data_IF_226623595762
#
_entry.id   IF_226623595762
#
_cell.length_a   1.000
_cell.length_b   1.000
_cell.length_c   1.000
_cell.angle_alpha   90.00
_cell.angle_beta   90.00
_cell.angle_gamma   90.00
#
_symmetry.space_group_name_H-M   'P 1'
#
loop_
_entity.id
_entity.type
_entity.pdbx_description
1 polymer ?
#
# COMPACT_ATOMS: atom_id res chain seq x y z
N UNK A 1 25.89 -4.80 10.51
CA UNK A 1 26.10 -4.08 9.87
C UNK A 1 26.45 -4.50 8.14
N UNK A 2 27.59 -5.52 8.66
CA UNK A 2 28.01 -5.92 6.91
C UNK A 2 26.65 -6.72 5.69
N UNK A 3 26.02 -7.12 6.40
CA UNK A 3 24.39 -7.94 5.54
C UNK A 3 23.94 -7.04 5.01
N UNK A 4 23.85 -5.92 5.87
CA UNK A 4 22.79 -4.46 5.33
C UNK A 4 23.39 -3.65 4.77
N UNK A 5 24.40 -3.91 4.60
CA UNK A 5 25.79 -2.92 3.84
C UNK A 5 25.52 -3.32 2.18
N UNK A 6 25.80 -4.83 2.11
CA UNK A 6 25.80 -5.86 0.78
C UNK A 6 24.40 -5.80 0.03
N UNK A 7 23.15 -5.64 1.11
CA UNK A 7 22.05 -5.19 0.63
C UNK A 7 21.93 -4.19 0.03
N UNK A 8 22.13 -3.06 0.45
CA UNK A 8 22.34 -1.47 -0.34
C UNK A 8 22.91 -1.41 -1.65
N UNK A 9 24.30 -2.16 -1.07
CA UNK A 9 24.76 -2.27 -2.56
C UNK A 9 24.36 -2.42 -3.78
N UNK A 10 23.42 -3.99 -3.73
CA UNK A 10 22.89 -4.52 -4.69
C UNK A 10 21.63 -3.98 -5.21
N UNK A 11 21.51 -2.62 -4.67
CA UNK A 11 20.40 -1.62 -5.57
C UNK A 11 20.93 -0.76 -6.31
N UNK A 12 19.84 0.01 -7.11
CA UNK A 12 20.35 0.99 -8.06
C UNK A 12 20.58 1.97 -7.84
N UNK A 13 21.67 2.85 -8.73
CA UNK A 13 22.52 3.95 -8.04
C UNK A 13 21.46 5.11 -7.70
N UNK A 14 20.11 5.25 -8.24
CA UNK A 14 19.20 5.89 -7.60
C UNK A 14 18.57 5.63 -6.30
N UNK A 15 18.51 4.20 -5.25
CA UNK A 15 17.96 4.02 -4.95
C UNK A 15 18.85 4.45 -3.70
N UNK A 16 20.16 3.98 -3.84
CA UNK A 16 21.18 4.00 -2.75
C UNK A 16 21.24 6.02 -2.44
N UNK A 17 20.83 6.90 -3.47
CA UNK A 17 20.58 8.56 -3.14
C UNK A 17 20.20 8.69 -2.06
N UNK A 18 19.04 8.07 -1.38
CA UNK A 18 18.47 8.12 -0.30
C UNK A 18 18.67 7.27 0.82
N UNK A 19 19.71 6.58 0.55
CA UNK A 19 20.20 5.71 2.00
C UNK A 19 21.27 5.87 2.16
N UNK A 20 21.17 6.30 3.85
CA UNK A 20 22.75 6.62 4.56
C UNK A 20 23.18 5.39 4.62
N UNK A 21 24.90 6.09 3.81
CA UNK A 21 25.87 4.84 3.85
C UNK A 21 26.25 4.21 5.12
N UNK A 22 26.01 3.54 5.25
CA UNK A 22 26.14 2.63 6.87
C UNK A 22 27.62 2.33 6.87
N UNK A 23 28.09 2.57 7.90
CA UNK A 23 30.04 2.81 8.41
C UNK A 23 30.67 1.50 8.06
N UNK A 24 31.76 0.62 7.26
CA UNK A 24 32.01 -0.87 7.16
C UNK A 24 32.30 -1.29 8.72
N UNK A 25 31.67 -2.07 8.95
CA UNK A 25 32.20 -3.01 10.72
C UNK A 25 33.63 -2.98 10.75
N UNK A 26 34.44 -3.41 11.74
CA UNK A 26 35.47 -3.29 12.09
C UNK A 26 36.04 -5.14 11.79
N UNK A 27 36.12 -5.59 10.40
CA UNK A 27 36.08 -6.73 10.35
C UNK A 27 36.94 -6.98 9.47
N UNK A 28 37.82 -7.75 9.11
CA UNK A 28 38.96 -7.63 7.81
C UNK A 28 38.27 -8.34 7.10
N UNK A 29 37.65 -9.74 6.68
CA UNK A 29 36.80 -10.20 5.87
C UNK A 29 36.02 -11.51 6.66
N UNK A 30 34.80 -11.11 5.64
CA UNK A 30 33.78 -11.84 6.05
C UNK A 30 33.05 -12.69 4.42
N UNK A 31 33.29 -14.28 4.53
CA UNK A 31 32.87 -14.62 3.30
C UNK A 31 31.62 -15.65 3.44
N UNK A 32 30.40 -15.69 1.81
CA UNK A 32 29.15 -16.54 2.65
C UNK A 32 28.18 -15.97 3.10
N UNK A 33 28.32 -14.51 3.49
CA UNK A 33 27.34 -13.77 3.82
C UNK A 33 25.48 -13.31 3.07
N UNK A 34 24.45 -14.42 3.48
CA UNK A 34 23.74 -13.98 2.67
C UNK A 34 23.19 -12.51 2.91
N UNK A 35 22.12 -12.53 2.36
CA UNK A 35 21.17 -10.84 2.83
C UNK A 35 20.51 -11.12 3.90
N UNK A 36 21.10 -10.28 4.74
CA UNK A 36 20.72 -10.41 5.98
C UNK A 36 19.33 -9.32 6.79
N UNK A 37 18.14 -9.69 7.22
CA UNK A 37 17.31 -8.94 7.68
C UNK A 37 17.40 -8.69 9.11
N UNK A 38 18.01 -7.60 9.93
CA UNK A 38 17.14 -7.34 11.46
C UNK A 38 16.15 -7.27 11.84
N UNK A 39 15.62 -7.78 13.00
CA UNK A 39 14.50 -7.97 13.54
C UNK A 39 14.83 -7.43 14.87
N UNK A 40 14.28 -5.92 15.38
CA UNK A 40 14.74 -5.09 16.00
C UNK A 40 13.46 -4.63 16.86
N UNK A 41 13.33 -4.51 18.00
CA UNK A 41 11.72 -3.74 18.83
C UNK A 41 12.42 -2.51 18.63
N UNK A 42 12.11 -1.77 17.28
CA UNK A 42 11.88 0.06 17.00
C UNK A 42 10.42 0.37 17.22
N UNK A 43 10.94 1.60 18.39
CA UNK A 43 9.58 2.34 18.52
C UNK A 43 8.87 2.37 17.07
N UNK A 44 7.62 1.80 16.89
CA UNK A 44 7.15 1.95 15.37
C UNK A 44 7.21 3.16 14.88
N UNK A 45 6.94 3.35 13.59
CA UNK A 45 6.48 4.66 12.61
C UNK A 45 5.48 4.69 13.59
N UNK A 46 5.44 6.42 13.53
CA UNK A 46 4.00 7.37 14.25
C UNK A 46 2.87 7.38 12.89
N UNK A 47 2.76 7.18 12.63
CA UNK A 47 2.08 7.06 10.99
C UNK A 47 0.25 6.58 11.83
N UNK A 48 -0.47 7.55 11.84
CA UNK A 48 -2.10 7.06 12.41
C UNK A 48 -2.45 6.66 11.53
N UNK A 49 -2.38 6.28 10.83
CA UNK A 49 -3.42 5.72 9.38
C UNK A 49 -2.90 4.21 9.05
N UNK A 50 -1.05 3.76 10.04
CA UNK A 50 -0.86 2.14 10.04
C UNK A 50 -1.37 1.69 11.24
N UNK A 51 -2.04 0.49 11.09
CA UNK A 51 -2.57 -0.57 11.45
C UNK A 51 -2.22 -2.09 11.56
N UNK A 52 -2.13 -2.90 12.31
CA UNK A 52 -1.65 -4.54 12.02
C UNK A 52 -1.75 -4.88 11.07
N UNK A 53 -2.89 -4.44 10.28
CA UNK A 53 -3.21 -5.03 8.65
C UNK A 53 -2.67 -4.33 7.87
N UNK A 54 -2.30 -3.01 7.89
CA UNK A 54 -1.09 -2.42 7.05
C UNK A 54 0.49 -3.05 6.91
N UNK A 55 0.63 -2.94 8.52
CA UNK A 55 2.16 -3.71 8.76
C UNK A 55 2.82 -5.16 8.80
N UNK A 56 1.48 -5.86 8.54
CA UNK A 56 1.47 -7.43 8.05
C UNK A 56 0.73 -7.58 6.89
N UNK A 57 0.36 -6.65 5.56
CA UNK A 57 0.01 -6.45 4.43
C UNK A 57 -1.31 -6.99 3.81
N UNK A 58 -1.65 -8.11 5.58
CA UNK A 58 -3.02 -8.53 5.03
C UNK A 58 -4.18 -8.07 4.78
N UNK A 59 -4.30 -6.80 5.22
CA UNK A 59 -5.36 -5.58 4.56
C UNK A 59 -4.83 -5.54 2.84
N UNK A 60 -4.25 -5.59 2.62
CA UNK A 60 -3.55 -5.65 0.92
C UNK A 60 -4.55 -6.76 0.25
N UNK A 61 -3.98 -7.99 1.16
CA UNK A 61 -5.19 -9.22 0.61
C UNK A 61 -6.82 -8.77 1.11
N UNK A 62 -7.21 -8.47 1.96
CA UNK A 62 -8.40 -7.81 2.28
C UNK A 62 -9.35 -7.18 1.02
N UNK A 63 -8.20 -6.25 0.58
CA UNK A 63 -8.75 -5.24 -0.57
C UNK A 63 -9.09 -5.70 -1.60
N UNK A 64 -8.07 -7.06 -2.15
CA UNK A 64 -8.07 -8.03 -2.94
C UNK A 64 -9.62 -8.79 -3.32
N UNK A 65 -9.37 -9.36 -2.11
CA UNK A 65 -10.64 -10.22 -1.35
C UNK A 65 -11.86 -9.37 -1.87
N UNK A 66 -12.05 -8.25 -1.29
CA UNK A 66 -13.36 -7.47 -1.23
C UNK A 66 -13.49 -6.99 -2.72
N UNK A 67 -12.33 -6.17 -3.20
CA UNK A 67 -12.82 -6.48 -4.76
C UNK A 67 -13.28 -7.11 -5.97
N UNK A 68 -13.05 -8.47 -5.38
CA UNK A 68 -13.16 -9.55 -6.69
C UNK A 68 -14.29 -10.51 -5.91
N UNK A 69 -15.07 -10.56 -4.77
CA UNK A 69 -15.73 -11.21 -4.48
C UNK A 69 -16.54 -10.72 -3.77
N UNK A 70 -17.04 -9.37 -3.16
CA UNK A 70 -17.42 -8.38 -2.64
C UNK A 70 -18.99 -7.68 -3.23
N UNK A 71 -19.74 -7.71 -3.01
CA UNK A 71 -21.05 -6.73 -3.82
C UNK A 71 -21.11 -5.79 -3.00
N UNK A 72 -20.84 -4.76 -4.23
CA UNK A 72 -21.09 -3.56 -3.44
C UNK A 72 -22.39 -2.88 -3.25
N UNK A 73 -22.72 -2.44 -1.98
CA UNK A 73 -24.02 -1.64 -1.93
C UNK A 73 -24.05 -0.59 -1.61
N UNK A 74 -25.35 -0.15 -1.81
CA UNK A 74 -25.54 1.72 -1.63
C UNK A 74 -25.95 1.27 -0.33
N UNK A 75 -24.79 2.67 1.06
CA UNK A 75 -25.08 2.58 1.98
C UNK A 75 -26.28 3.29 2.64
N UNK A 76 -27.31 3.59 1.82
CA UNK A 76 -28.28 4.87 2.43
C UNK A 76 -29.35 3.59 2.59
N UNK A 77 -29.45 2.64 1.69
CA UNK A 77 -30.44 1.64 0.97
C UNK A 77 -30.46 0.25 1.23
N UNK A 78 -29.02 -0.05 1.49
CA UNK A 78 -28.47 -1.35 1.65
C UNK A 78 -29.04 -1.93 -0.25
N UNK A 79 -29.28 -1.64 -0.96
CA UNK A 79 -29.53 -2.46 -2.39
C UNK A 79 -27.88 -2.48 -3.06
N UNK A 80 -27.71 -3.44 -3.64
CA UNK A 80 -27.23 -4.08 -4.35
C UNK A 80 -26.74 -3.02 -5.53
N UNK A 81 -25.24 -2.50 -5.91
CA UNK A 81 -25.27 -1.41 -6.86
C UNK A 81 -24.67 -2.28 -8.04
N UNK A 82 -25.73 -1.73 -8.69
CA UNK A 82 -25.49 -2.22 -10.69
C UNK A 82 -24.80 -1.08 -11.19
N UNK A 83 -24.58 -1.64 -12.55
CA UNK A 83 -24.13 -0.86 -13.76
C UNK A 83 -24.85 0.16 -14.31
N UNK A 84 -24.58 1.24 -14.82
CA UNK A 84 -25.56 2.24 -15.08
C UNK A 84 -25.07 2.29 -16.67
N UNK A 85 -25.90 2.38 -17.67
CA UNK A 85 -25.49 2.65 -19.11
C UNK A 85 -25.78 4.31 -19.39
N UNK A 86 -24.67 4.86 -20.03
CA UNK A 86 -24.82 6.52 -20.23
C UNK A 86 -26.50 6.98 -20.65
N UNK A 87 -27.10 6.10 -21.35
CA UNK A 87 -28.53 6.57 -21.32
C UNK A 87 -29.60 6.72 -20.36
N UNK A 88 -29.26 5.60 -19.43
CA UNK A 88 -29.78 6.15 -17.78
C UNK A 88 -29.37 7.14 -17.03
N UNK A 89 -28.11 7.20 -16.88
CA UNK A 89 -27.51 8.51 -16.47
C UNK A 89 -27.43 10.02 -16.86
N UNK A 90 -28.32 9.83 -17.99
CA UNK A 90 -28.73 11.18 -19.15
C UNK A 90 -30.26 11.58 -18.50
N UNK A 91 -30.78 10.55 -18.99
CA UNK A 91 -32.50 10.18 -18.17
C UNK A 91 -32.70 10.89 -16.88
N UNK A 92 -31.77 10.42 -16.38
CA UNK A 92 -31.95 10.66 -14.73
C UNK A 92 -31.98 12.17 -14.60
N UNK A 93 -30.74 12.75 -14.93
CA UNK A 93 -30.09 14.56 -15.41
C UNK A 93 -31.17 14.75 -15.84
N UNK A 94 -31.85 14.53 -16.73
CA UNK A 94 -32.78 15.41 -17.42
C UNK A 94 -34.43 15.20 -16.58
N UNK A 95 -34.61 14.48 -16.09
CA UNK A 95 -35.82 13.91 -14.38
C UNK A 95 -35.40 14.86 -13.55
N UNK A 96 -34.75 15.49 -13.71
CA UNK A 96 -34.24 16.29 -12.35
C UNK A 96 -35.03 17.71 -12.24
N UNK A 97 -35.45 18.06 -11.19
CA UNK A 97 -36.29 19.62 -11.33
C UNK A 97 -35.24 20.65 -11.39
N UNK A 98 -35.79 21.53 -12.72
CA UNK A 98 -35.31 22.89 -13.00
C UNK A 98 -35.01 23.62 -11.93
N UNK A 99 -33.74 23.84 -11.80
CA UNK A 99 -32.61 24.45 -10.56
C UNK A 99 -31.73 23.56 -9.77
N UNK A 100 -31.68 22.58 -9.93
CA UNK A 100 -30.69 21.81 -9.39
C UNK A 100 -29.73 20.65 -10.51
N UNK A 101 -29.13 22.12 -11.30
CA UNK A 101 -27.67 21.50 -11.87
C UNK A 101 -26.72 21.55 -10.93
N UNK A 102 -25.72 20.76 -10.98
CA UNK A 102 -24.25 21.05 -10.51
C UNK A 102 -23.81 22.09 -10.64
#
# INVERSE_FOLDING_TARGET
AEGQRRYVESLSTYARQFLSMMEKPDVDHIEGLSPAISIEQKSTSHNPRSTVGTITEIYDYLRLLFARAGTPKCPTHDLPLESQTISQMVDHILAMPSGRRM
#
